data_IF_543227104472
#
_entry.id   IF_543227104472
#
_cell.length_a   1.000
_cell.length_b   1.000
_cell.length_c   1.000
_cell.angle_alpha   90.00
_cell.angle_beta   90.00
_cell.angle_gamma   90.00
#
_symmetry.space_group_name_H-M   'P 1'
#
loop_
_entity.id
_entity.type
_entity.pdbx_description
1 polymer ?
#
# COMPACT_ATOMS: atom_id res chain seq x y z
N UNK A 1 28.20 6.96 20.84
CA UNK A 1 27.07 6.87 20.88
C UNK A 1 26.33 7.01 22.22
N UNK A 2 25.16 7.80 22.48
CA UNK A 2 24.19 7.59 23.43
C UNK A 2 23.41 7.05 23.90
N UNK A 3 23.75 5.99 24.59
CA UNK A 3 22.85 4.99 24.78
C UNK A 3 21.76 5.15 25.90
N UNK A 4 20.91 5.47 25.56
CA UNK A 4 19.31 5.86 26.87
C UNK A 4 18.91 4.35 27.65
N UNK A 5 19.52 3.88 28.59
CA UNK A 5 19.10 2.73 29.86
C UNK A 5 17.55 3.29 30.04
N UNK A 6 16.37 3.29 29.79
CA UNK A 6 14.94 2.73 29.94
C UNK A 6 14.13 2.02 30.96
N UNK A 7 14.71 1.28 31.75
CA UNK A 7 13.73 0.56 32.49
C UNK A 7 12.04 1.12 32.65
N UNK A 8 11.23 0.80 31.37
CA UNK A 8 9.65 1.71 32.24
C UNK A 8 9.03 0.45 32.45
N UNK A 9 8.92 1.23 33.80
CA UNK A 9 7.51 0.43 34.65
C UNK A 9 6.42 1.50 34.16
N UNK A 10 5.15 0.69 33.97
CA UNK A 10 4.20 1.13 33.87
C UNK A 10 3.41 2.43 34.75
N UNK A 11 2.88 3.43 34.42
CA UNK A 11 2.08 4.42 35.37
C UNK A 11 0.37 4.17 34.99
N UNK A 12 0.04 4.01 36.24
CA UNK A 12 -1.86 3.86 36.12
C UNK A 12 -2.02 5.15 35.65
N UNK A 13 -3.95 5.44 35.18
CA UNK A 13 -4.40 6.55 34.70
C UNK A 13 -5.01 6.84 36.03
N UNK A 14 -4.59 8.40 35.82
CA UNK A 14 -5.58 9.53 36.56
C UNK A 14 -6.78 9.89 35.98
N UNK A 15 -7.81 10.00 36.38
CA UNK A 15 -9.40 10.96 36.40
C UNK A 15 -8.83 12.67 36.54
N UNK A 16 -9.44 13.22 35.10
CA UNK A 16 -9.74 14.53 34.90
C UNK A 16 -11.22 14.62 34.36
N UNK A 17 -11.98 15.00 35.69
CA UNK A 17 -13.50 15.83 35.13
C UNK A 17 -13.26 17.44 34.53
N UNK A 18 -14.32 18.11 33.72
CA UNK A 18 -14.15 18.74 33.19
C UNK A 18 -14.79 20.20 33.94
N UNK A 19 -14.40 21.25 33.67
CA UNK A 19 -15.16 23.02 34.21
C UNK A 19 -14.55 23.81 33.21
N UNK A 20 -14.95 24.76 32.64
CA UNK A 20 -14.99 26.53 32.71
C UNK A 20 -13.86 26.84 32.19
N UNK A 21 -13.42 27.85 31.46
CA UNK A 21 -15.14 28.87 30.71
C UNK A 21 -14.71 29.58 29.74
N UNK A 22 -15.41 30.08 29.34
CA UNK A 22 -15.89 31.64 27.99
C UNK A 22 -14.40 32.42 28.06
N UNK A 23 -14.68 32.68 27.20
CA UNK A 23 -14.77 34.44 26.44
C UNK A 23 -14.29 34.50 24.70
N UNK A 24 -14.34 34.62 24.11
CA UNK A 24 -14.68 35.80 22.87
C UNK A 24 -14.94 36.26 21.44
N UNK A 25 -16.55 36.81 21.41
CA UNK A 25 -16.73 37.07 20.67
C UNK A 25 -16.14 37.89 19.77
N UNK A 26 -15.72 37.50 18.45
CA UNK A 26 -15.37 38.47 17.85
C UNK A 26 -16.02 38.37 16.12
N UNK A 27 -16.84 39.66 16.00
CA UNK A 27 -17.56 39.94 15.24
C UNK A 27 -17.10 38.96 13.23
N UNK A 28 -18.39 39.02 12.66
CA UNK A 28 -18.37 38.56 11.41
C UNK A 28 -18.52 39.77 10.50
N UNK A 29 -17.59 40.74 9.83
CA UNK A 29 -18.09 41.32 9.14
C UNK A 29 -16.57 41.22 7.85
N UNK A 30 -17.20 41.47 6.25
CA UNK A 30 -15.75 41.50 5.58
C UNK A 30 -15.66 39.83 4.55
N UNK A 31 -16.90 39.49 3.97
CA UNK A 31 -16.90 38.74 2.68
C UNK A 31 -17.34 39.57 1.27
N UNK A 32 -16.79 40.57 1.35
CA UNK A 32 -16.81 41.45 -0.12
C UNK A 32 -15.49 42.12 -0.39
N UNK A 33 -14.73 41.28 -1.97
CA UNK A 33 -14.25 42.06 -2.44
C UNK A 33 -12.51 40.68 -2.09
N UNK A 34 -12.76 39.57 -3.15
CA UNK A 34 -11.96 38.92 -3.97
C UNK A 34 -12.35 38.19 -4.71
N UNK A 35 -13.42 38.76 -5.74
CA UNK A 35 -13.84 38.16 -7.07
C UNK A 35 -13.77 39.07 -7.82
N UNK A 36 -12.56 38.86 -8.28
CA UNK A 36 -12.15 39.09 -10.27
C UNK A 36 -10.60 39.03 -10.07
N UNK A 37 -10.44 37.67 -10.10
CA UNK A 37 -9.15 37.08 -11.10
C UNK A 37 -8.83 36.10 -11.58
N UNK A 38 -10.22 35.59 -12.22
CA UNK A 38 -10.37 34.36 -12.95
C UNK A 38 -10.96 34.32 -14.31
N UNK A 39 -9.90 34.95 -15.01
CA UNK A 39 -9.86 34.67 -16.49
C UNK A 39 -8.80 35.62 -17.07
N UNK A 40 -7.95 35.03 -17.68
CA UNK A 40 -7.02 35.45 -19.21
C UNK A 40 -6.11 33.95 -19.21
N UNK A 41 -6.83 32.66 -19.31
CA UNK A 41 -5.47 31.78 -20.62
C UNK A 41 -6.41 30.94 -20.78
N UNK A 42 -7.39 31.69 -21.47
CA UNK A 42 -8.44 30.84 -22.55
C UNK A 42 -7.53 31.36 -23.94
N UNK A 43 -6.37 30.23 -24.37
CA UNK A 43 -5.77 30.14 -25.76
C UNK A 43 -6.28 28.35 -25.90
N UNK A 44 -6.66 28.09 -26.83
CA UNK A 44 -7.38 26.78 -27.08
C UNK A 44 -5.81 26.08 -27.09
N UNK A 45 -6.13 24.96 -25.58
CA UNK A 45 -5.05 24.03 -25.80
C UNK A 45 -5.41 23.22 -26.69
N UNK A 46 -4.21 23.35 -27.30
CA UNK A 46 -4.02 22.03 -28.47
C UNK A 46 -4.15 20.54 -28.03
N UNK A 47 -5.21 19.89 -28.01
CA UNK A 47 -5.42 18.14 -27.53
C UNK A 47 -4.52 17.91 -28.06
N UNK A 48 -3.52 17.06 -27.15
CA UNK A 48 -2.49 16.06 -28.06
C UNK A 48 -2.75 15.42 -29.29
N UNK A 49 -4.03 15.12 -28.93
CA UNK A 49 -4.70 13.94 -30.21
C UNK A 49 -6.11 14.92 -30.95
N UNK A 50 -5.47 16.40 -31.28
CA UNK A 50 -5.94 17.29 -31.79
C UNK A 50 -6.51 16.70 -33.60
N UNK A 51 -5.13 15.75 -34.20
CA UNK A 51 -5.70 15.28 -35.35
C UNK A 51 -5.88 14.38 -35.78
N UNK A 52 -6.14 13.74 -36.78
CA UNK A 52 -6.39 12.45 -37.23
C UNK A 52 -5.37 11.34 -37.27
N UNK A 53 -4.18 12.40 -37.36
CA UNK A 53 -2.67 11.37 -37.76
C UNK A 53 -2.27 11.51 -36.25
N UNK A 54 -2.65 12.34 -35.26
CA UNK A 54 -1.80 12.11 -33.86
C UNK A 54 -2.86 10.82 -33.40
N UNK A 55 -4.29 10.72 -33.41
CA UNK A 55 -5.25 9.85 -32.76
C UNK A 55 -4.44 8.91 -33.38
N UNK A 56 -4.18 8.58 -34.59
CA UNK A 56 -3.80 6.98 -35.70
C UNK A 56 -2.39 6.65 -34.38
N UNK A 57 -1.34 7.38 -34.75
CA UNK A 57 -0.19 7.69 -33.96
C UNK A 57 -0.22 6.71 -32.73
N UNK A 58 -1.20 7.46 -31.75
CA UNK A 58 -1.28 6.87 -30.46
C UNK A 58 -1.74 5.08 -30.47
N UNK A 59 -2.77 4.91 -31.20
CA UNK A 59 -3.36 3.64 -32.04
C UNK A 59 -2.41 2.67 -31.62
N UNK A 60 -1.36 3.20 -32.91
CA UNK A 60 -0.47 2.40 -32.99
C UNK A 60 0.75 1.89 -32.10
N UNK A 61 0.65 2.44 -31.48
CA UNK A 61 1.64 3.24 -30.19
C UNK A 61 1.46 2.53 -29.01
N UNK A 62 -0.59 1.77 -29.57
CA UNK A 62 -1.05 1.91 -27.71
C UNK A 62 -0.90 2.93 -26.69
N UNK A 63 -0.98 3.89 -26.64
CA UNK A 63 -0.75 4.92 -25.96
C UNK A 63 -1.68 4.81 -24.86
N UNK A 64 -1.16 4.77 -23.41
CA UNK A 64 -2.65 4.38 -22.22
C UNK A 64 -2.70 5.78 -21.78
N UNK A 65 -2.00 7.26 -22.40
CA UNK A 65 -2.49 8.57 -22.11
C UNK A 65 -3.87 8.49 -23.02
N UNK A 66 -4.18 8.38 -23.93
CA UNK A 66 -5.02 8.78 -24.80
C UNK A 66 -6.40 7.95 -25.10
N UNK A 67 -6.19 7.40 -23.98
CA UNK A 67 -7.48 6.45 -23.13
C UNK A 67 -7.97 7.54 -22.49
N UNK A 68 -9.54 7.96 -23.17
CA UNK A 68 -10.71 8.53 -22.92
C UNK A 68 -10.75 10.12 -23.28
N UNK A 69 -9.53 10.34 -23.60
CA UNK A 69 -9.32 11.16 -25.12
C UNK A 69 -10.10 11.62 -26.62
N UNK A 70 -10.16 10.19 -27.15
CA UNK A 70 -10.97 9.46 -27.87
C UNK A 70 -11.19 8.33 -28.01
N UNK A 71 -12.16 7.61 -28.62
CA UNK A 71 -12.29 6.22 -29.12
C UNK A 71 -12.14 6.02 -30.61
N UNK A 72 -11.53 4.91 -31.06
CA UNK A 72 -11.85 4.44 -32.65
C UNK A 72 -12.63 3.42 -32.61
N UNK A 73 -13.12 2.90 -33.95
CA UNK A 73 -13.80 2.33 -34.26
C UNK A 73 -12.98 1.42 -35.51
N UNK A 74 -13.67 0.43 -36.08
CA UNK A 74 -12.91 -0.74 -37.17
C UNK A 74 -14.18 -1.16 -37.99
N UNK A 75 -14.48 -0.71 -38.99
CA UNK A 75 -15.59 -0.57 -40.10
C UNK A 75 -15.58 -2.45 -40.07
N UNK A 76 -14.50 -3.17 -40.65
CA UNK A 76 -14.75 -4.93 -40.54
C UNK A 76 -15.07 -5.59 -39.56
N UNK A 77 -14.82 -4.81 -38.77
CA UNK A 77 -15.11 -5.82 -37.11
C UNK A 77 -16.37 -5.43 -36.35
N UNK A 78 -17.20 -4.12 -36.92
CA UNK A 78 -18.08 -3.04 -36.41
C UNK A 78 -18.18 -2.97 -35.01
N UNK A 79 -16.90 -2.52 -34.28
CA UNK A 79 -16.10 -2.51 -32.71
C UNK A 79 -15.74 -1.34 -32.34
N UNK A 80 -16.56 -0.50 -31.58
CA UNK A 80 -14.97 0.63 -31.12
C UNK A 80 -14.20 0.10 -29.75
N UNK A 81 -12.77 1.04 -29.78
CA UNK A 81 -12.54 0.59 -28.18
C UNK A 81 -11.42 1.42 -28.44
N UNK A 82 -10.61 1.56 -26.73
CA UNK A 82 -9.55 2.68 -26.12
C UNK A 82 -8.34 2.97 -27.21
N UNK A 83 -7.50 3.93 -27.14
CA UNK A 83 -6.86 3.67 -27.89
C UNK A 83 -5.42 2.90 -27.80
N UNK A 84 -5.68 2.48 -26.45
CA UNK A 84 -4.17 1.44 -25.62
C UNK A 84 -4.79 0.01 -26.07
N UNK A 85 -5.54 -0.70 -27.11
CA UNK A 85 -6.22 -1.78 -27.48
C UNK A 85 -5.56 -2.59 -27.57
N UNK A 86 -5.23 -3.80 -26.91
CA UNK A 86 -4.03 -4.53 -27.39
C UNK A 86 -4.87 -5.31 -28.68
N UNK A 87 -5.74 -5.04 -28.90
CA UNK A 87 -6.46 -5.62 -30.65
C UNK A 87 -5.31 -5.75 -31.68
N UNK A 88 -5.61 -6.63 -32.54
CA UNK A 88 -4.75 -6.48 -33.86
C UNK A 88 -5.24 -4.96 -34.54
N UNK A 89 -4.15 -4.39 -34.57
CA UNK A 89 -4.23 -3.38 -35.58
C UNK A 89 -4.98 -2.98 -36.74
N UNK A 90 -5.63 -2.56 -37.30
CA UNK A 90 -6.99 -2.84 -37.91
C UNK A 90 -5.97 -1.87 -39.36
N UNK A 91 -5.99 -1.94 -40.99
CA UNK A 91 -5.90 -1.08 -41.72
C UNK A 91 -6.39 0.47 -41.21
N UNK A 92 -5.35 1.55 -41.54
CA UNK A 92 -5.75 3.01 -41.18
C UNK A 92 -7.52 3.22 -41.80
N UNK A 93 -7.42 3.03 -43.33
CA UNK A 93 -8.48 2.92 -44.21
C UNK A 93 -9.89 2.30 -43.44
N UNK A 94 -9.62 1.47 -42.69
CA UNK A 94 -11.15 0.89 -41.79
C UNK A 94 -11.06 1.53 -40.32
N UNK A 95 -11.15 2.32 -40.09
CA UNK A 95 -10.29 3.20 -38.62
C UNK A 95 -10.93 4.52 -38.77
N UNK A 96 -11.82 5.05 -37.82
CA UNK A 96 -12.41 6.39 -37.68
C UNK A 96 -12.05 6.84 -36.28
N UNK A 97 -12.39 8.00 -35.68
CA UNK A 97 -11.96 8.51 -34.42
C UNK A 97 -13.46 9.22 -33.77
N UNK A 98 -13.60 9.04 -32.30
CA UNK A 98 -15.13 9.61 -31.91
C UNK A 98 -14.85 10.52 -31.09
N UNK A 99 -15.13 11.32 -30.23
CA UNK A 99 -15.00 11.96 -29.05
C UNK A 99 -15.30 11.01 -28.06
N UNK A 100 -16.28 10.68 -27.95
CA UNK A 100 -16.85 9.83 -26.59
C UNK A 100 -17.32 8.30 -27.28
N UNK A 101 -17.92 7.95 -26.44
CA UNK A 101 -18.57 6.01 -26.58
C UNK A 101 -19.57 6.25 -27.02
N UNK A 102 -20.63 7.12 -26.76
CA UNK A 102 -22.10 7.51 -27.40
C UNK A 102 -22.04 8.20 -29.06
N UNK A 103 -20.90 8.43 -28.82
CA UNK A 103 -20.69 8.80 -30.33
C UNK A 103 -20.42 7.67 -31.72
N UNK A 104 -19.63 6.62 -31.03
CA UNK A 104 -19.27 5.29 -31.60
C UNK A 104 -20.44 4.67 -31.69
N UNK A 105 -21.51 4.66 -30.63
CA UNK A 105 -22.26 3.98 -30.83
C UNK A 105 -23.84 4.18 -31.67
N UNK A 106 -23.79 6.07 -31.67
CA UNK A 106 -24.55 6.49 -32.26
C UNK A 106 -24.03 6.40 -34.13
N UNK A 107 -22.95 6.05 -34.24
CA UNK A 107 -21.91 5.31 -35.26
C UNK A 107 -22.34 3.67 -35.84
N UNK A 108 -23.43 3.02 -34.76
CA UNK A 108 -23.46 1.83 -35.27
C UNK A 108 -22.35 0.89 -34.35
N UNK A 109 -21.19 1.59 -34.28
CA UNK A 109 -20.05 0.05 -33.59
C UNK A 109 -20.72 -0.29 -32.02
N UNK A 110 -20.10 -1.42 -31.77
CA UNK A 110 -20.72 -2.05 -30.35
C UNK A 110 -19.38 -1.40 -29.31
N UNK A 111 -19.13 -1.64 -27.98
CA UNK A 111 -18.20 -1.92 -27.70
C UNK A 111 -17.25 -2.69 -27.50
N UNK A 112 -16.10 -2.74 -27.49
CA UNK A 112 -15.35 -3.90 -27.48
C UNK A 112 -14.97 -4.83 -26.73
N UNK A 113 -14.80 -6.45 -27.09
CA UNK A 113 -15.06 -7.42 -25.49
C UNK A 113 -13.77 -7.09 -25.30
N UNK A 114 -12.19 -6.99 -25.74
CA UNK A 114 -11.27 -7.19 -25.30
C UNK A 114 -10.86 -5.73 -24.38
N UNK A 115 -11.00 -4.33 -25.07
CA UNK A 115 -10.39 -3.63 -24.28
C UNK A 115 -11.84 -3.02 -23.61
N UNK A 116 -13.17 -3.13 -23.98
CA UNK A 116 -14.65 -2.98 -22.92
C UNK A 116 -14.77 -1.62 -22.61
N UNK A 117 -14.64 -0.79 -23.79
CA UNK A 117 -14.36 0.87 -23.34
C UNK A 117 -15.67 1.39 -22.24
N UNK A 118 -16.84 0.65 -22.58
CA UNK A 118 -18.11 0.88 -21.71
C UNK A 118 -18.06 0.19 -19.97
N UNK A 119 -16.87 -0.26 -19.68
CA UNK A 119 -16.82 -0.91 -18.05
C UNK A 119 -16.27 -0.32 -17.25
N UNK A 120 -15.89 1.02 -17.74
CA UNK A 120 -15.15 1.85 -16.93
C UNK A 120 -15.64 2.07 -15.71
N UNK A 121 -17.32 2.00 -15.51
CA UNK A 121 -18.20 2.12 -14.56
C UNK A 121 -18.20 0.70 -13.29
N UNK A 122 -18.07 0.09 -14.51
CA UNK A 122 -18.44 -1.83 -14.05
C UNK A 122 -17.08 -2.23 -13.27
N UNK A 123 -15.71 -1.73 -13.59
CA UNK A 123 -14.69 -2.04 -12.61
C UNK A 123 -14.76 -1.55 -11.26
N UNK A 124 -14.91 0.17 -11.00
CA UNK A 124 -15.37 0.51 -9.89
C UNK A 124 -16.67 -0.29 -9.16
N UNK A 125 -18.06 -0.65 -10.04
CA UNK A 125 -18.93 -1.49 -8.97
C UNK A 125 -18.24 -2.98 -8.62
N UNK A 126 -17.04 -3.54 -9.75
CA UNK A 126 -16.37 -4.67 -9.12
C UNK A 126 -15.58 -4.73 -8.27
N UNK A 127 -14.88 -3.51 -7.80
CA UNK A 127 -14.11 -3.26 -6.39
C UNK A 127 -14.91 -3.20 -5.64
N UNK A 128 -16.14 -2.35 -5.74
CA UNK A 128 -17.15 -1.84 -4.53
C UNK A 128 -17.52 -3.60 -4.14
N UNK A 129 -18.13 -4.60 -4.65
CA UNK A 129 -18.47 -5.84 -4.97
C UNK A 129 -17.46 -6.74 -4.01
N UNK A 130 -16.40 -6.44 -4.11
CA UNK A 130 -15.09 -7.57 -3.84
C UNK A 130 -14.92 -7.01 -2.37
N UNK A 131 -14.97 -5.82 -2.15
CA UNK A 131 -15.14 -5.23 -0.98
C UNK A 131 -15.96 -5.11 0.34
N UNK A 132 -17.39 -5.33 -0.35
CA UNK A 132 -18.60 -5.88 0.28
C UNK A 132 -17.85 -6.72 0.51
N UNK A 133 -17.88 -8.33 -0.58
CA UNK A 133 -17.00 -8.74 0.15
C UNK A 133 -16.24 -9.87 0.83
N UNK A 134 -15.19 -8.55 1.07
CA UNK A 134 -14.10 -9.06 1.89
C UNK A 134 -15.15 -8.53 3.57
N UNK A 135 -15.51 -7.65 3.46
CA UNK A 135 -16.09 -6.73 4.58
C UNK A 135 -16.72 -8.07 5.03
N UNK A 136 -18.18 -8.79 4.72
CA UNK A 136 -18.58 -9.68 4.67
C UNK A 136 -18.26 -10.61 5.76
N UNK A 137 -16.70 -11.58 4.78
CA UNK A 137 -15.74 -12.29 5.08
C UNK A 137 -15.50 -11.78 6.88
N UNK A 138 -15.27 -10.52 6.68
CA UNK A 138 -14.55 -10.62 8.20
C UNK A 138 -15.64 -9.61 9.19
N UNK A 139 -17.14 -9.98 8.92
CA UNK A 139 -18.20 -9.78 9.56
C UNK A 139 -18.71 -11.11 10.27
N UNK A 140 -18.62 -11.67 9.59
CA UNK A 140 -18.95 -13.37 9.71
C UNK A 140 -18.46 -14.32 10.38
N UNK A 141 -19.27 -14.63 11.41
CA UNK A 141 -18.60 -15.70 12.67
C UNK A 141 -18.23 -17.12 11.84
N UNK A 142 -18.73 -17.97 10.78
CA UNK A 142 -18.85 -18.45 9.87
C UNK A 142 -18.50 -18.03 8.51
N UNK A 143 -17.25 -18.28 7.94
CA UNK A 143 -17.25 -17.57 6.55
C UNK A 143 -18.39 -18.12 5.15
N UNK A 144 -18.74 -17.26 4.51
CA UNK A 144 -20.03 -17.66 3.81
C UNK A 144 -19.13 -18.39 2.54
N UNK A 145 -20.18 -19.26 2.43
CA UNK A 145 -19.24 -20.02 1.10
C UNK A 145 -19.57 -18.90 -0.19
N UNK A 146 -18.70 -19.55 -1.71
CA UNK A 146 -18.42 -18.61 -2.42
C UNK A 146 -19.68 -18.50 -2.84
N UNK A 147 -20.72 -19.18 -3.14
CA UNK A 147 -21.86 -19.74 -3.69
C UNK A 147 -22.85 -18.36 -3.49
N UNK A 148 -22.66 -17.91 -1.80
CA UNK A 148 -23.30 -16.65 -1.14
C UNK A 148 -22.79 -15.52 -1.31
N UNK A 149 -21.44 -15.69 -1.37
CA UNK A 149 -20.70 -14.43 -1.88
C UNK A 149 -21.12 -13.83 -3.22
N UNK A 150 -20.74 -14.70 -4.02
CA UNK A 150 -21.57 -14.38 -5.25
C UNK A 150 -23.14 -14.18 -5.57
N UNK A 151 -23.25 -14.62 -5.01
CA UNK A 151 -25.36 -14.34 -5.06
C UNK A 151 -25.56 -13.11 -4.69
N UNK A 152 -24.69 -12.43 -3.29
CA UNK A 152 -24.69 -11.20 -2.71
C UNK A 152 -24.23 -10.21 -3.54
N UNK A 153 -23.27 -10.58 -4.52
CA UNK A 153 -22.76 -9.63 -5.52
C UNK A 153 -23.13 -9.67 -7.02
N UNK A 154 -24.26 -10.48 -6.85
CA UNK A 154 -25.20 -10.54 -8.06
C UNK A 154 -24.39 -10.98 -9.30
N UNK A 155 -23.23 -12.20 -9.11
CA UNK A 155 -22.52 -12.90 -9.69
C UNK A 155 -22.77 -13.97 -10.13
N UNK A 156 -21.97 -14.79 -10.99
CA UNK A 156 -22.10 -16.26 -10.75
C UNK A 156 -20.91 -16.81 -10.17
N UNK A 157 -21.11 -18.05 -9.42
CA UNK A 157 -19.94 -17.92 -8.49
C UNK A 157 -18.60 -18.17 -9.28
N UNK A 158 -17.90 -18.69 -10.36
CA UNK A 158 -16.87 -18.58 -11.09
C UNK A 158 -16.57 -17.49 -11.85
N UNK A 159 -17.27 -16.09 -11.99
CA UNK A 159 -17.47 -15.32 -12.64
C UNK A 159 -16.54 -14.31 -10.62
N UNK A 160 -17.48 -14.45 -10.40
CA UNK A 160 -17.13 -13.60 -8.56
C UNK A 160 -15.99 -14.28 -8.40
N UNK A 161 -15.38 -15.66 -8.38
CA UNK A 161 -13.81 -16.08 -8.15
C UNK A 161 -13.15 -15.66 -9.02
N UNK A 162 -13.16 -15.66 -9.89
CA UNK A 162 -12.51 -14.69 -10.84
C UNK A 162 -11.58 -13.41 -10.73
N UNK A 163 -13.18 -12.89 -10.42
CA UNK A 163 -13.12 -11.30 -10.25
C UNK A 163 -12.55 -11.25 -8.55
N UNK A 164 -12.54 -11.35 -7.51
CA UNK A 164 -12.34 -11.77 -5.83
C UNK A 164 -10.63 -11.80 -6.13
N UNK A 165 -10.30 -12.93 -7.34
CA UNK A 165 -8.92 -13.22 -7.60
C UNK A 165 -8.09 -11.80 -8.41
N UNK A 166 -8.72 -11.32 -9.12
CA UNK A 166 -7.93 -10.51 -9.68
C UNK A 166 -7.79 -9.53 -8.85
N UNK A 167 -8.48 -8.96 -7.96
CA UNK A 167 -8.79 -7.56 -7.44
C UNK A 167 -7.97 -7.88 -6.04
N UNK A 168 -8.30 -9.15 -4.97
CA UNK A 168 -7.60 -9.18 -4.25
C UNK A 168 -5.91 -10.05 -3.88
N UNK A 169 -5.88 -10.47 -5.34
CA UNK A 169 -4.74 -11.38 -5.49
C UNK A 169 -4.72 -12.76 -4.55
N UNK A 170 -5.89 -13.31 -3.97
CA UNK A 170 -5.80 -14.67 -3.66
C UNK A 170 -7.53 -14.89 -3.98
N UNK A 171 -7.57 -16.16 -3.44
CA UNK A 171 -9.31 -16.54 -3.65
C UNK A 171 -9.83 -16.17 -2.76
N UNK A 172 -11.18 -15.98 -2.31
CA UNK A 172 -12.41 -15.94 -1.53
C UNK A 172 -12.08 -16.72 -0.12
N UNK A 173 -11.63 -17.92 -0.67
CA UNK A 173 -11.59 -19.33 0.17
C UNK A 173 -9.97 -18.98 0.89
N UNK A 174 -8.78 -18.57 0.27
CA UNK A 174 -7.73 -18.26 0.87
C UNK A 174 -7.94 -16.82 1.96
N UNK A 175 -8.74 -16.25 1.26
CA UNK A 175 -8.79 -14.59 1.96
C UNK A 175 -9.93 -14.54 3.41
N UNK A 176 -11.03 -16.13 3.35
CA UNK A 176 -11.72 -16.36 4.41
C UNK A 176 -10.92 -17.17 5.51
N UNK A 177 -9.79 -18.01 5.06
CA UNK A 177 -8.86 -18.80 5.56
C UNK A 177 -7.74 -17.83 6.43
N UNK A 178 -7.36 -17.06 5.71
CA UNK A 178 -6.16 -15.88 6.33
C UNK A 178 -6.93 -15.00 7.22
N UNK A 179 -8.28 -14.54 7.81
CA UNK A 179 -9.07 -14.08 8.85
C UNK A 179 -9.49 -15.23 9.65
N UNK A 180 -9.79 -16.23 9.30
CA UNK A 180 -10.10 -17.54 10.67
C UNK A 180 -8.34 -17.34 11.00
N UNK A 181 -7.87 -17.38 10.47
CA UNK A 181 -6.26 -18.00 11.47
C UNK A 181 -6.10 -16.43 12.37
N UNK A 182 -6.35 -15.10 11.65
CA UNK A 182 -6.11 -14.19 12.50
C UNK A 182 -6.78 -14.40 13.53
N UNK A 183 -8.77 -14.72 13.62
CA UNK A 183 -9.29 -14.84 14.81
C UNK A 183 -8.89 -15.42 15.78
N UNK A 184 -8.10 -16.82 15.34
CA UNK A 184 -7.56 -17.82 16.19
C UNK A 184 -6.92 -17.30 17.14
N UNK A 185 -5.87 -16.58 16.37
CA UNK A 185 -4.73 -15.83 17.36
C UNK A 185 -5.42 -15.16 18.44
N UNK A 186 -6.38 -14.08 17.90
CA UNK A 186 -7.31 -13.14 18.28
C UNK A 186 -7.70 -13.81 19.93
N UNK A 187 -8.57 -14.95 19.93
CA UNK A 187 -9.45 -15.97 20.43
C UNK A 187 -8.70 -16.81 21.29
N UNK A 188 -7.71 -17.35 20.73
CA UNK A 188 -6.62 -18.13 21.58
C UNK A 188 -6.41 -17.87 23.22
N UNK A 189 -5.88 -16.62 23.39
CA UNK A 189 -5.69 -16.26 24.87
C UNK A 189 -7.07 -16.46 25.70
N UNK A 190 -7.85 -16.17 25.23
CA UNK A 190 -9.01 -16.31 26.37
C UNK A 190 -10.45 -17.82 26.32
N UNK A 191 -9.32 -18.80 24.91
CA UNK A 191 -10.49 -19.80 24.69
C UNK A 191 -9.99 -21.03 26.08
N UNK A 192 -10.99 -21.62 26.69
CA UNK A 192 -10.79 -23.02 27.22
C UNK A 192 -10.00 -24.02 26.89
N UNK A 193 -9.49 -24.46 25.62
CA UNK A 193 -8.73 -25.21 24.98
C UNK A 193 -8.30 -24.84 23.95
N UNK A 194 -7.29 -25.00 22.84
CA UNK A 194 -7.32 -24.59 21.79
C UNK A 194 -8.34 -25.05 20.84
N UNK A 195 -9.00 -26.30 21.26
CA UNK A 195 -9.99 -26.89 20.57
C UNK A 195 -11.10 -25.65 20.27
N UNK A 196 -11.51 -25.29 21.07
CA UNK A 196 -12.71 -24.23 21.54
C UNK A 196 -12.45 -22.78 20.50
N UNK A 197 -11.23 -22.39 20.63
CA UNK A 197 -10.85 -21.08 20.46
C UNK A 197 -10.67 -21.95 18.41
N UNK A 198 -10.48 -23.00 18.59
CA UNK A 198 -10.73 -22.75 16.35
C UNK A 198 -12.07 -23.46 16.59
N UNK A 199 -13.10 -23.79 16.89
CA UNK A 199 -14.29 -24.60 17.07
C UNK A 199 -14.94 -22.98 16.90
N UNK A 200 -14.85 -21.88 17.85
CA UNK A 200 -15.24 -20.60 17.80
C UNK A 200 -15.01 -18.99 16.57
N UNK A 201 -13.56 -19.92 16.22
CA UNK A 201 -13.17 -19.16 15.08
C UNK A 201 -13.93 -19.97 13.41
N UNK A 202 -14.58 -21.46 13.91
CA UNK A 202 -15.25 -21.79 12.55
C UNK A 202 -14.50 -22.88 12.02
N UNK A 203 -14.23 -23.55 12.92
CA UNK A 203 -13.25 -25.08 11.92
C UNK A 203 -13.93 -25.95 12.07
N UNK A 204 -14.99 -26.52 11.41
CA UNK A 204 -15.79 -27.47 12.01
C UNK A 204 -15.35 -29.04 11.43
N UNK A 205 -13.92 -29.20 10.91
CA UNK A 205 -13.57 -30.64 11.01
C UNK A 205 -12.45 -31.63 11.67
N UNK A 206 -12.15 -32.49 12.44
CA UNK A 206 -11.49 -33.29 13.50
C UNK A 206 -10.48 -33.76 12.22
N UNK A 207 -10.45 -33.64 11.24
CA UNK A 207 -9.13 -34.93 10.28
C UNK A 207 -7.85 -34.24 10.30
N UNK A 208 -7.68 -32.74 9.85
CA UNK A 208 -6.61 -32.02 9.60
C UNK A 208 -6.15 -31.37 10.15
N UNK A 209 -6.59 -30.98 11.58
CA UNK A 209 -6.30 -30.39 12.75
C UNK A 209 -5.83 -29.36 12.91
N UNK A 210 -4.20 -30.69 13.30
CA UNK A 210 -2.74 -30.08 13.75
C UNK A 210 -2.45 -29.74 12.66
N UNK A 211 -2.20 -30.42 11.49
CA UNK A 211 -0.93 -30.36 10.77
C UNK A 211 -1.27 -28.60 9.89
N UNK A 212 -2.73 -28.32 9.53
CA UNK A 212 -2.93 -26.71 9.32
C UNK A 212 -2.64 -25.91 10.33
N UNK A 213 -3.20 -26.20 11.91
CA UNK A 213 -2.65 -25.16 12.43
C UNK A 213 -1.32 -24.39 12.97
N UNK A 214 -0.24 -25.37 12.12
CA UNK A 214 1.03 -25.07 12.38
C UNK A 214 1.14 -24.20 11.47
N UNK A 215 0.70 -24.38 10.09
CA UNK A 215 0.76 -23.30 9.36
C UNK A 215 0.09 -22.01 8.74
N UNK A 216 -1.07 -22.33 10.02
CA UNK A 216 -1.72 -21.34 9.67
C UNK A 216 -1.49 -20.10 11.16
N UNK A 217 -0.86 -20.53 12.06
CA UNK A 217 -0.30 -19.91 13.31
C UNK A 217 1.22 -19.66 13.33
N UNK A 218 1.47 -20.39 12.59
CA UNK A 218 3.61 -20.48 12.17
C UNK A 218 3.90 -20.47 13.49
N UNK A 219 3.28 -21.56 14.71
CA UNK A 219 3.95 -21.78 15.49
C UNK A 219 3.06 -23.07 16.10
N UNK A 220 3.00 -23.90 17.21
CA UNK A 220 2.12 -24.94 17.49
C UNK A 220 1.26 -24.05 18.82
N UNK A 221 0.19 -24.78 18.09
CA UNK A 221 -1.33 -24.30 19.18
C UNK A 221 -0.82 -24.17 20.87
N UNK A 222 -0.22 -25.41 20.85
CA UNK A 222 0.50 -25.51 22.81
C UNK A 222 0.76 -24.74 23.25
N UNK A 223 2.12 -24.02 22.67
CA UNK A 223 3.09 -22.69 23.16
C UNK A 223 2.46 -21.67 22.80
N UNK A 224 1.53 -21.32 22.16
CA UNK A 224 0.44 -20.18 21.90
C UNK A 224 0.39 -20.48 23.25
N UNK A 225 -0.96 -21.49 23.75
CA UNK A 225 -1.55 -21.47 25.48
C UNK A 225 -0.68 -21.18 26.70
N UNK A 226 0.28 -21.67 26.88
CA UNK A 226 0.99 -21.50 27.59
C UNK A 226 1.30 -20.12 27.75
N UNK A 227 1.14 -19.41 27.47
CA UNK A 227 0.66 -17.93 27.55
C UNK A 227 1.96 -17.23 27.13
N UNK A 228 1.61 -17.62 25.63
CA UNK A 228 2.93 -17.76 24.64
C UNK A 228 3.82 -16.51 24.69
N UNK A 229 5.14 -17.15 25.16
CA UNK A 229 5.65 -15.67 25.61
C UNK A 229 4.92 -14.49 25.12
N UNK A 230 4.59 -13.79 25.48
CA UNK A 230 4.33 -12.08 25.33
C UNK A 230 5.91 -11.91 24.16
N UNK A 231 5.56 -12.10 22.88
CA UNK A 231 6.15 -11.82 21.94
C UNK A 231 7.37 -11.06 22.28
N UNK A 232 8.15 -11.70 22.55
CA UNK A 232 9.61 -10.63 23.19
C UNK A 232 10.10 -9.66 21.96
N UNK A 233 10.10 -8.31 22.16
CA UNK A 233 10.36 -7.64 21.10
C UNK A 233 11.52 -7.25 21.93
N UNK A 234 12.94 -7.53 21.45
CA UNK A 234 14.07 -6.45 21.17
C UNK A 234 13.86 -5.48 20.44
N UNK A 235 13.84 -4.19 21.75
CA UNK A 235 13.83 -2.95 21.36
C UNK A 235 15.26 -2.07 21.31
N UNK A 236 15.37 -0.91 21.06
CA UNK A 236 16.40 -0.01 21.51
C UNK A 236 15.83 1.43 20.55
N UNK A 237 16.14 2.58 21.41
CA UNK A 237 16.55 3.66 20.53
C UNK A 237 17.70 4.35 20.42
N UNK A 238 17.76 5.23 19.11
CA UNK A 238 19.04 5.52 18.73
C UNK A 238 18.45 6.70 18.38
N UNK A 239 19.77 7.77 17.84
CA UNK A 239 19.94 8.94 16.74
C UNK A 239 20.59 8.83 15.75
N UNK A 240 20.13 10.18 15.06
CA UNK A 240 20.36 9.65 13.26
C UNK A 240 19.76 11.31 12.97
N UNK A 241 20.31 11.20 11.71
CA UNK A 241 20.31 12.62 11.07
C UNK A 241 18.95 13.19 10.81
N UNK A 242 17.89 12.37 11.03
CA UNK A 242 16.59 12.25 10.64
C UNK A 242 15.66 12.40 12.38
N UNK A 243 16.70 12.55 13.64
CA UNK A 243 16.17 12.76 14.94
C UNK A 243 16.09 10.88 15.19
N UNK A 244 15.18 11.27 16.71
CA UNK A 244 15.13 9.68 17.33
C UNK A 244 14.76 8.80 15.88
N UNK A 245 15.69 7.46 16.26
CA UNK A 245 15.41 6.59 15.59
C UNK A 245 14.73 5.08 16.30
N UNK A 246 13.84 4.26 16.63
CA UNK A 246 13.32 2.89 17.53
C UNK A 246 13.46 1.96 16.20
N UNK A 247 14.05 0.99 16.83
CA UNK A 247 14.62 -0.12 16.02
C UNK A 247 13.82 -1.44 17.29
N UNK A 248 12.76 -2.38 16.06
CA UNK A 248 12.51 -3.70 17.11
C UNK A 248 12.73 -4.54 16.19
N UNK A 249 12.34 -5.01 17.23
CA UNK A 249 13.00 -7.17 16.50
C UNK A 249 11.98 -8.11 17.39
N UNK A 250 11.47 -9.09 16.57
CA UNK A 250 10.59 -9.87 16.78
C UNK A 250 12.07 -11.21 16.82
N UNK A 251 11.71 -12.39 17.31
CA UNK A 251 12.73 -13.81 16.83
C UNK A 251 12.34 -13.63 15.47
N UNK A 252 11.87 -13.68 14.66
CA UNK A 252 11.81 -13.63 13.14
C UNK A 252 12.04 -12.29 12.33
N UNK A 253 12.95 -11.78 12.85
CA UNK A 253 13.73 -10.08 12.39
C UNK A 253 13.03 -8.76 12.66
N UNK A 254 13.45 -7.94 11.86
CA UNK A 254 13.05 -6.42 12.56
C UNK A 254 10.96 -6.20 11.85
N UNK A 255 10.52 -5.83 13.12
CA UNK A 255 9.26 -5.93 12.79
C UNK A 255 8.76 -4.39 13.09
N UNK A 256 9.45 -3.17 13.48
CA UNK A 256 9.24 -2.06 13.38
C UNK A 256 10.85 -1.32 13.04
N UNK A 257 10.92 0.05 12.20
CA UNK A 257 11.82 0.93 12.52
C UNK A 257 10.98 2.34 12.48
N UNK A 258 10.91 3.25 13.37
CA UNK A 258 10.42 3.97 13.70
C UNK A 258 11.48 5.72 13.68
N UNK A 259 10.77 6.76 13.57
CA UNK A 259 11.35 8.12 13.19
C UNK A 259 10.81 8.90 13.58
N UNK A 260 11.37 9.65 14.28
CA UNK A 260 10.35 11.01 15.15
C UNK A 260 11.14 11.58 16.08
N UNK A 261 10.94 12.82 16.67
CA UNK A 261 11.47 13.96 17.24
C UNK A 261 11.31 13.67 19.04
N UNK A 262 10.50 13.40 19.32
CA UNK A 262 9.98 12.51 20.55
C UNK A 262 10.78 11.04 21.06
N UNK A 263 11.73 10.42 21.58
CA UNK A 263 11.84 9.00 21.95
C UNK A 263 10.88 8.28 22.73
N UNK A 264 10.16 8.98 23.91
CA UNK A 264 9.57 8.04 25.01
C UNK A 264 7.80 8.32 23.56
N UNK A 265 7.71 9.08 22.44
CA UNK A 265 6.57 8.93 22.16
C UNK A 265 6.67 7.68 20.86
N UNK A 266 7.81 7.13 20.63
CA UNK A 266 8.58 6.29 19.63
C UNK A 266 7.91 4.98 20.62
N UNK A 267 8.40 5.01 21.67
CA UNK A 267 8.11 3.71 22.86
C UNK A 267 6.71 3.49 22.96
N UNK A 268 5.75 4.84 23.32
CA UNK A 268 4.38 4.46 24.00
C UNK A 268 3.76 3.70 22.27
N UNK A 269 4.23 4.57 20.57
CA UNK A 269 4.17 4.09 19.89
C UNK A 269 3.98 2.30 19.49
N UNK A 270 5.27 1.90 20.05
CA UNK A 270 5.34 0.41 20.31
C UNK A 270 4.98 -0.25 21.05
N UNK A 271 4.85 0.24 21.96
CA UNK A 271 3.34 -0.24 23.32
C UNK A 271 2.26 -0.74 22.69
N UNK A 272 1.85 0.30 22.23
CA UNK A 272 0.18 0.94 22.19
C UNK A 272 0.28 -0.76 20.88
N UNK A 273 0.89 -0.56 20.29
CA UNK A 273 1.00 -1.56 18.88
C UNK A 273 1.44 -3.03 19.23
N UNK A 274 2.20 -3.59 20.22
CA UNK A 274 2.13 -4.38 20.76
C UNK A 274 1.67 -4.57 22.44
N UNK A 275 0.54 -4.35 22.85
CA UNK A 275 0.19 -4.11 24.33
C UNK A 275 0.62 -5.56 24.86
N UNK A 276 0.69 -6.42 24.71
CA UNK A 276 0.77 -7.75 25.00
C UNK A 276 2.39 -8.06 25.00
N UNK A 277 3.07 -7.85 24.39
CA UNK A 277 4.60 -7.99 23.83
C UNK A 277 5.62 -8.17 25.46
N UNK A 278 6.27 -8.55 25.51
CA UNK A 278 7.37 -8.11 26.59
C UNK A 278 8.57 -7.41 25.51
N UNK A 279 8.26 -6.22 26.17
CA UNK A 279 9.59 -5.30 25.66
C UNK A 279 10.79 -5.18 26.12
N UNK A 280 12.04 -5.81 25.54
CA UNK A 280 13.21 -6.28 26.24
C UNK A 280 14.41 -4.99 25.49
N UNK A 281 15.03 -4.75 26.01
CA UNK A 281 16.05 -3.65 26.08
C UNK A 281 16.80 -4.29 24.87
N UNK A 282 17.97 -3.48 24.49
CA UNK A 282 19.02 -4.08 23.52
C UNK A 282 20.26 -4.93 24.28
N UNK A 283 20.61 -6.23 24.24
CA UNK A 283 22.07 -6.71 24.23
C UNK A 283 22.65 -6.65 23.25
N UNK A 284 23.99 -6.66 23.37
CA UNK A 284 25.17 -5.86 22.86
C UNK A 284 25.18 -6.93 21.10
N UNK A 285 24.14 -7.76 21.43
CA UNK A 285 23.84 -8.43 19.68
C UNK A 285 22.62 -7.72 18.97
N UNK A 286 22.01 -7.14 19.74
CA UNK A 286 21.09 -6.34 19.12
C UNK A 286 21.52 -4.86 18.68
N UNK A 287 22.27 -4.15 19.22
CA UNK A 287 23.11 -3.07 19.18
C UNK A 287 23.57 -2.64 18.28
N UNK A 288 24.57 -3.79 17.72
CA UNK A 288 24.79 -4.47 16.01
C UNK A 288 23.98 -4.03 15.32
N UNK A 289 22.59 -4.76 15.56
CA UNK A 289 21.65 -4.84 14.30
C UNK A 289 21.13 -3.06 14.27
N UNK A 290 21.27 -2.36 15.41
CA UNK A 290 20.85 -0.63 15.67
C UNK A 290 21.58 -0.02 14.77
N UNK A 291 23.05 -0.38 15.06
CA UNK A 291 23.84 0.44 14.58
C UNK A 291 23.97 0.14 12.71
N UNK A 292 23.60 -1.34 12.45
CA UNK A 292 23.66 -1.17 10.96
C UNK A 292 22.53 -0.54 10.59
N UNK A 293 21.13 -0.45 11.17
CA UNK A 293 20.01 0.41 10.85
C UNK A 293 19.99 1.42 10.69
N UNK A 294 21.23 1.98 11.42
CA UNK A 294 21.42 3.52 11.73
C UNK A 294 22.18 3.77 10.80
N UNK A 295 23.28 2.81 10.53
CA UNK A 295 24.33 3.21 9.16
C UNK A 295 23.59 3.68 7.64
N UNK A 296 22.31 2.57 7.57
CA UNK A 296 21.71 2.36 6.43
C UNK A 296 20.40 3.97 6.34
N UNK A 297 20.24 4.40 7.07
CA UNK A 297 19.04 5.58 7.53
C UNK A 297 20.44 6.49 7.28
N UNK A 298 21.32 6.51 7.96
CA UNK A 298 22.46 7.43 7.05
C UNK A 298 22.79 7.51 5.30
N UNK A 299 23.31 6.30 4.92
CA UNK A 299 23.57 5.89 3.69
C UNK A 299 22.34 4.51 3.36
N UNK A 300 21.82 4.90 2.42
CA UNK A 300 20.50 3.97 1.92
C UNK A 300 20.77 3.34 1.00
N UNK A 301 22.13 3.53 0.14
CA UNK A 301 22.86 2.78 -0.69
C UNK A 301 23.15 1.51 -0.60
N UNK A 302 24.16 1.52 1.09
CA UNK A 302 24.60 0.37 1.27
C UNK A 302 23.45 -1.18 1.46
N UNK A 303 22.44 -0.72 1.43
CA UNK A 303 21.41 -1.60 1.47
C UNK A 303 21.18 -2.22 3.03
N UNK A 304 19.89 -3.01 3.74
CA UNK A 304 19.79 -3.25 5.17
C UNK A 304 20.26 -5.37 4.59
N UNK A 305 21.10 -5.62 4.84
CA UNK A 305 21.17 -7.51 5.04
C UNK A 305 20.61 -7.45 6.47
N UNK A 306 19.49 -7.34 6.89
CA UNK A 306 19.01 -7.60 8.25
C UNK A 306 17.41 -8.50 8.00
N UNK A 307 17.21 -9.39 8.30
CA UNK A 307 15.66 -10.29 8.21
C UNK A 307 14.55 -8.87 8.87
N UNK A 308 13.86 -8.86 7.70
CA UNK A 308 12.62 -8.32 8.51
C UNK A 308 11.03 -9.23 8.46
N UNK A 309 10.16 -8.56 9.51
CA UNK A 309 9.45 -9.61 9.72
C UNK A 309 8.12 -8.53 9.55
N UNK A 310 7.62 -8.52 8.17
CA UNK A 310 6.98 -7.69 7.32
C UNK A 310 5.73 -8.43 8.10
N UNK A 311 4.62 -7.70 8.90
CA UNK A 311 3.39 -7.92 9.01
C UNK A 311 2.14 -6.96 8.36
N UNK A 312 1.69 -7.84 7.48
CA UNK A 312 0.17 -6.83 6.42
C UNK A 312 -0.42 -8.06 5.99
N UNK A 313 -1.39 -7.49 5.52
CA UNK A 313 -2.47 -7.89 4.60
C UNK A 313 -1.54 -8.21 3.19
N UNK A 314 -2.02 -9.82 2.45
CA UNK A 314 -1.04 -9.97 1.05
C UNK A 314 -0.81 -8.84 -0.04
N UNK A 315 -1.90 -7.77 0.56
CA UNK A 315 -2.15 -6.58 -0.77
C UNK A 315 -0.99 -5.46 -0.06
N UNK A 316 -0.68 -5.52 0.93
CA UNK A 316 0.32 -4.18 1.90
C UNK A 316 1.24 -4.89 1.56
N UNK A 317 1.79 -6.04 1.65
CA UNK A 317 3.02 -7.44 1.16
C UNK A 317 3.38 -7.49 0.32
N UNK A 318 2.38 -7.28 -0.94
CA UNK A 318 2.66 -6.67 -2.48
C UNK A 318 3.19 -5.31 -2.77
N UNK A 319 2.73 -4.55 -2.21
CA UNK A 319 2.90 -3.21 -2.57
C UNK A 319 4.32 -2.95 -1.53
N UNK A 320 4.63 -3.22 -0.37
CA UNK A 320 5.40 -3.03 0.10
C UNK A 320 7.18 -3.58 -0.72
N UNK A 321 6.77 -5.24 -1.09
CA UNK A 321 7.73 -5.82 -1.58
C UNK A 321 7.45 -4.93 -3.21
N UNK A 322 7.00 -4.28 -3.69
CA UNK A 322 7.21 -3.61 -4.71
C UNK A 322 8.22 -2.24 -4.88
N UNK A 323 8.10 -1.59 -3.26
CA UNK A 323 8.55 -1.03 -3.09
C UNK A 323 9.82 -0.72 -3.06
N UNK A 324 10.34 -2.16 -2.25
CA UNK A 324 11.89 -2.52 -2.01
C UNK A 324 12.65 -2.57 -3.72
N UNK A 325 11.55 -3.08 -4.44
CA UNK A 325 12.36 -2.77 -6.00
C UNK A 325 12.77 -1.70 -6.38
N UNK A 326 12.02 -0.44 -6.12
CA UNK A 326 12.46 0.40 -6.32
C UNK A 326 14.24 1.39 -5.76
N UNK A 327 15.15 1.25 -6.56
CA UNK A 327 16.66 1.61 -6.24
C UNK A 327 16.48 3.02 -5.31
N UNK A 328 17.64 3.21 -4.42
CA UNK A 328 18.22 4.65 -4.12
C UNK A 328 18.45 5.41 -5.05
N UNK A 329 17.47 6.54 -5.18
CA UNK A 329 17.93 8.06 -5.91
C UNK A 329 16.58 8.00 -6.71
N UNK A 330 16.31 6.78 -6.84
CA UNK A 330 15.13 6.82 -7.81
C UNK A 330 13.74 6.64 -7.28
N UNK A 331 12.80 7.53 -7.88
CA UNK A 331 11.41 7.61 -7.51
C UNK A 331 10.44 6.98 -8.16
N UNK A 332 9.22 6.52 -7.54
CA UNK A 332 8.27 6.22 -8.40
C UNK A 332 6.83 6.86 -7.81
N UNK A 333 5.75 6.36 -8.78
CA UNK A 333 4.70 7.10 -8.10
C UNK A 333 3.47 6.15 -7.73
N UNK A 334 2.61 6.66 -6.86
CA UNK A 334 1.39 5.10 -6.49
C UNK A 334 0.86 4.88 -7.38
N UNK A 335 0.80 5.33 -8.57
CA UNK A 335 -0.04 4.86 -10.03
C UNK A 335 1.37 3.81 -10.60
N UNK A 336 2.50 4.05 -10.72
CA UNK A 336 3.22 3.14 -11.10
C UNK A 336 3.80 2.09 -10.13
N UNK A 337 3.51 2.28 -8.70
CA UNK A 337 3.53 0.88 -8.25
C UNK A 337 2.11 -0.03 -8.44
N UNK A 338 1.11 0.50 -8.55
CA UNK A 338 -0.03 -0.01 -8.35
C UNK A 338 -0.12 -0.58 -9.91
N UNK A 339 0.64 0.01 -10.61
CA UNK A 339 0.72 -1.07 -12.16
C UNK A 339 1.97 -2.07 -12.02
N UNK A 340 2.65 -2.04 -11.30
CA UNK A 340 3.57 -2.90 -10.92
C UNK A 340 3.26 -3.98 -10.19
N UNK A 341 2.18 -4.39 -9.52
CA UNK A 341 1.57 -4.43 -8.31
C UNK A 341 0.44 -5.56 -9.15
N UNK A 342 -0.07 -5.16 -10.53
CA UNK A 342 -1.11 -5.64 -11.30
C UNK A 342 -2.26 -5.14 -10.95
N UNK A 343 -2.40 -3.95 -10.13
CA UNK A 343 -3.25 -3.02 -9.74
C UNK A 343 -3.58 -1.77 -9.91
N UNK A 344 -3.74 -1.71 -11.63
CA UNK A 344 -3.67 -0.21 -12.00
C UNK A 344 -4.44 0.89 -11.56
N UNK A 345 -4.98 0.83 -10.89
CA UNK A 345 -6.65 1.60 -10.48
C UNK A 345 -6.79 1.68 -9.17
N UNK A 346 -5.89 0.74 -8.10
CA UNK A 346 -5.74 0.81 -6.84
C UNK A 346 -4.53 1.55 -6.14
N UNK A 347 -4.90 2.92 -7.03
CA UNK A 347 -3.64 3.91 -7.10
C UNK A 347 -3.87 4.81 -4.98
N UNK A 348 -5.09 4.65 -4.83
CA UNK A 348 -5.44 5.11 -3.57
C UNK A 348 -5.20 4.08 -2.11
N UNK A 349 -5.79 2.80 -2.68
CA UNK A 349 -5.10 1.37 -1.33
C UNK A 349 -3.53 1.46 -1.52
N UNK A 350 -2.68 1.71 -2.77
CA UNK A 350 -1.38 1.71 -2.77
C UNK A 350 -0.94 2.87 -1.81
N UNK A 351 -1.55 4.11 -2.32
CA UNK A 351 -1.17 5.35 -1.00
C UNK A 351 -1.20 4.83 0.42
N UNK A 352 -2.42 4.26 1.45
CA UNK A 352 -2.78 3.65 2.33
C UNK A 352 -1.69 2.92 2.48
N UNK A 353 -1.10 1.65 1.85
CA UNK A 353 -0.86 0.51 2.24
C UNK A 353 1.15 1.19 2.61
N UNK A 354 1.49 2.14 1.44
CA UNK A 354 2.41 3.34 2.21
C UNK A 354 2.61 3.76 3.70
N UNK A 355 1.75 4.55 3.60
CA UNK A 355 0.93 5.25 5.33
C UNK A 355 1.39 3.96 6.18
N UNK A 356 0.94 3.08 6.19
CA UNK A 356 0.69 1.47 7.17
C UNK A 356 2.06 1.12 7.18
N UNK A 357 3.18 1.61 6.43
CA UNK A 357 4.69 0.93 6.49
C UNK A 357 5.00 0.87 8.06
N UNK A 358 5.47 0.15 8.67
CA UNK A 358 6.21 0.01 9.87
C UNK A 358 7.63 -0.05 10.04
N UNK A 359 7.92 -0.10 8.92
CA UNK A 359 9.78 -0.25 8.66
C UNK A 359 10.36 0.98 7.60
N UNK A 360 10.56 2.20 8.26
CA UNK A 360 11.21 3.55 7.81
C UNK A 360 12.04 2.96 7.18
N UNK A 361 12.97 3.74 5.86
CA UNK A 361 13.71 3.38 4.68
C UNK A 361 13.93 1.81 4.25
N UNK A 362 13.45 0.67 5.39
CA UNK A 362 13.92 -0.33 5.20
C UNK A 362 12.98 -0.85 4.03
N UNK A 363 11.62 -0.07 4.05
CA UNK A 363 10.25 -0.20 3.25
C UNK A 363 10.44 0.81 2.62
N UNK A 364 10.81 1.72 1.58
CA UNK A 364 11.23 2.73 0.95
C UNK A 364 10.34 3.35 0.17
N UNK A 365 9.54 3.56 1.20
CA UNK A 365 7.67 4.47 1.01
C UNK A 365 8.14 6.11 0.83
N UNK A 366 9.30 6.34 1.61
CA UNK A 366 9.84 7.84 0.84
C UNK A 366 10.12 8.02 -0.62
N UNK A 367 10.29 7.14 -1.07
CA UNK A 367 10.76 6.79 -2.65
C UNK A 367 9.22 7.08 -3.54
N UNK A 368 8.01 6.86 -2.61
CA UNK A 368 7.34 6.93 -3.72
C UNK A 368 6.39 8.49 -3.66
N UNK A 369 6.25 8.63 -4.59
CA UNK A 369 5.72 10.65 -4.43
C UNK A 369 4.30 10.22 -5.39
N UNK A 370 3.78 11.89 -5.59
CA UNK A 370 2.52 12.18 -6.35
C UNK A 370 2.91 11.77 -7.71
N UNK A 371 1.77 11.51 -8.64
CA UNK A 371 2.29 11.55 -9.92
C UNK A 371 2.84 13.23 -10.99
N UNK A 372 2.58 14.21 -9.91
CA UNK A 372 2.42 15.45 -10.12
C UNK A 372 4.43 15.84 -9.47
N UNK A 373 4.89 14.62 -8.57
CA UNK A 373 6.17 15.11 -8.21
C UNK A 373 5.77 15.90 -6.73
N UNK A 374 4.74 15.91 -6.22
CA UNK A 374 4.52 16.47 -5.07
C UNK A 374 4.95 15.74 -4.20
N UNK A 375 5.34 16.20 -2.46
CA UNK A 375 5.71 15.39 -1.40
C UNK A 375 4.50 15.74 -0.82
N UNK A 376 3.84 14.31 -0.52
CA UNK A 376 2.33 14.19 0.52
C UNK A 376 2.89 12.77 0.59
N UNK A 377 2.13 12.86 2.34
CA UNK A 377 2.07 11.73 2.52
C UNK A 377 3.43 10.93 3.28
N UNK A 378 3.59 10.85 4.72
CA UNK A 378 4.30 10.08 4.90
C UNK A 378 4.74 9.81 6.51
N UNK A 379 4.44 8.77 6.92
CA UNK A 379 4.07 8.73 7.80
C UNK A 379 4.93 9.21 9.21
N UNK A 380 6.24 9.43 9.01
CA UNK A 380 7.02 9.90 9.84
C UNK A 380 7.24 11.71 9.46
N UNK A 381 6.63 12.31 8.37
CA UNK A 381 6.18 13.97 8.73
C UNK A 381 7.09 13.81 7.44
N UNK A 382 6.70 15.01 6.28
CA UNK A 382 6.97 15.40 5.08
C UNK A 382 8.47 15.51 4.75
N UNK A 383 8.78 15.82 6.21
CA UNK A 383 10.26 17.13 6.08
C UNK A 383 11.18 16.06 5.91
N UNK A 384 11.39 14.17 6.76
CA UNK A 384 12.04 13.75 6.45
C UNK A 384 12.32 13.00 5.20
N UNK A 385 11.19 12.64 4.52
CA UNK A 385 11.42 12.20 3.16
C UNK A 385 11.51 13.47 2.39
N UNK A 386 12.00 13.92 2.86
CA UNK A 386 12.19 15.39 1.73
C UNK A 386 13.93 15.46 1.96
N UNK A 387 14.32 15.52 3.11
CA UNK A 387 15.86 14.78 3.38
C UNK A 387 16.51 13.41 3.23
N UNK A 388 15.21 12.61 3.22
CA UNK A 388 15.46 10.96 2.19
C UNK A 388 16.23 10.92 1.18
N UNK A 389 15.60 12.02 0.32
CA UNK A 389 15.49 12.00 -1.03
C UNK A 389 16.63 12.66 -1.70
N UNK A 390 17.03 13.85 -0.82
CA UNK A 390 18.26 14.52 -1.34
C UNK A 390 19.26 13.89 -1.10
N UNK A 391 19.31 13.31 0.58
CA UNK A 391 20.54 12.75 0.88
C UNK A 391 20.88 11.44 -0.70
N UNK A 392 20.12 10.46 -0.76
CA UNK A 392 20.03 9.63 -1.68
C UNK A 392 20.52 10.16 -3.06
N UNK A 393 20.08 11.40 -3.51
CA UNK A 393 20.42 12.10 -4.93
C UNK A 393 21.86 12.37 -5.00
N UNK A 394 22.71 13.10 -4.18
CA UNK A 394 24.07 13.69 -3.42
C UNK A 394 24.61 12.60 -3.55
N UNK A 395 24.61 11.45 -2.87
CA UNK A 395 25.02 10.30 -3.11
C UNK A 395 25.31 9.52 -4.46
N UNK A 396 24.48 9.49 -5.16
CA UNK A 396 24.74 9.44 -6.69
C UNK A 396 25.16 10.08 -7.15
N UNK A 397 25.04 11.46 -7.30
CA UNK A 397 26.32 12.26 -7.42
C UNK A 397 27.68 12.42 -7.64
N UNK A 398 27.90 11.90 -6.14
CA UNK A 398 29.54 11.52 -5.90
C UNK A 398 29.88 10.17 -6.21
N UNK A 399 29.03 9.40 -6.47
CA UNK A 399 29.08 7.98 -7.24
C UNK A 399 29.48 8.18 -9.10
N UNK A 400 28.89 8.81 -9.71
CA UNK A 400 28.94 9.30 -10.80
C UNK A 400 29.70 9.94 -10.96
N UNK A 401 30.13 10.66 -10.38
CA UNK A 401 31.57 11.17 -10.63
C UNK A 401 33.48 10.31 -10.40
N UNK A 402 33.10 9.98 -9.10
CA UNK A 402 33.59 9.13 -8.85
C UNK A 402 33.91 8.18 -9.78
N UNK A 403 33.27 7.49 -10.49
CA UNK A 403 33.09 6.52 -11.94
C UNK A 403 34.06 7.69 -12.97
N UNK A 404 33.29 8.61 -13.09
CA UNK A 404 33.66 9.27 -14.53
C UNK A 404 35.50 9.71 -14.15
N UNK A 405 35.44 9.98 -12.95
CA UNK A 405 36.71 10.75 -13.11
C UNK A 405 37.97 9.21 -13.00
N UNK A 406 37.50 7.90 -12.32
CA UNK A 406 38.30 7.12 -12.20
C UNK A 406 38.62 6.20 -14.20
N UNK A 407 37.33 6.31 -14.76
CA UNK A 407 37.69 6.02 -15.78
C UNK A 407 38.43 7.36 -17.08
N UNK A 408 38.35 8.65 -16.39
CA UNK A 408 39.36 9.53 -17.12
C UNK A 408 41.03 9.53 -16.88
N UNK A 409 41.44 8.72 -15.55
CA UNK A 409 42.83 8.39 -15.57
C UNK A 409 43.11 7.00 -15.98
N UNK A 410 42.38 6.04 -17.05
CA UNK A 410 43.11 5.33 -17.62
C UNK A 410 42.96 5.87 -19.47
N UNK A 411 42.97 6.91 -19.60
CA UNK A 411 43.37 7.10 -20.83
C UNK A 411 44.81 7.65 -21.35
#
# INVERSE_FOLDING_TARGET
MHFYPMTAKRPSPKHRDPQDNDASRGTLSDLSHIADLADTRTGPQTSRYATDDAKWAAVVARDKQADGEFFYSVRTTGVFCRPSCGARLARRENVAFHTDMAAAERAGFRPCKRCKPDQGALDARHAALVTAACRRIEAAEVPPSLETLAAEAGLSPHYFHRLFRSVTGVTPRGYANARRAERVRDALPEAQSVTSAFYDAGFNSNGRFYAHADALLGMKPAAFRAGGKAESIRFAVAQCSLGALLVAATSRGLCAISLGDDPDALVRELQDRFPKAELVGADAEFERWVAQVVGFVESPHIGLSLPLDVRGTAFQQRVWQALRDVPAGQTASYAQIAERIGSPRAVRAVAQACASNTLAVAIPCHRIVRNDGALSGYRWGVERKRALLVHEQEERGDRHDSDNRSAKVKL
#
